data_IF_659605383811
#
_entry.id   IF_659605383811
#
_cell.length_a   1.000
_cell.length_b   1.000
_cell.length_c   1.000
_cell.angle_alpha   90.00
_cell.angle_beta   90.00
_cell.angle_gamma   90.00
#
_symmetry.space_group_name_H-M   'P 1'
#
loop_
_entity.id
_entity.type
_entity.pdbx_description
1 polymer ?
#
# COMPACT_ATOMS: atom_id res chain seq x y z
N UNK A 1 -7.32 -3.52 -28.64
CA UNK A 1 -8.06 -4.83 -28.98
C UNK A 1 -7.19 -5.74 -27.77
N UNK A 2 -7.46 -6.63 -27.37
CA UNK A 2 -6.98 -7.59 -26.36
C UNK A 2 -7.89 -8.96 -26.80
N UNK A 3 -6.69 -9.71 -26.95
CA UNK A 3 -7.06 -11.48 -27.06
C UNK A 3 -6.52 -12.13 -26.55
N UNK A 4 -7.85 -13.02 -26.02
CA UNK A 4 -7.72 -14.13 -24.97
C UNK A 4 -7.33 -15.27 -25.73
N UNK A 5 -6.32 -15.84 -26.22
CA UNK A 5 -5.82 -17.13 -26.83
C UNK A 5 -5.35 -18.05 -26.03
N UNK A 6 -5.29 -18.09 -24.56
CA UNK A 6 -5.50 -18.84 -23.57
C UNK A 6 -6.10 -20.67 -24.03
N UNK A 7 -7.16 -20.86 -24.69
CA UNK A 7 -7.40 -21.78 -25.11
C UNK A 7 -7.07 -22.41 -26.35
N UNK A 8 -6.60 -21.11 -27.19
CA UNK A 8 -6.17 -21.59 -28.65
C UNK A 8 -5.19 -22.78 -28.84
N UNK A 9 -4.87 -23.68 -28.08
CA UNK A 9 -3.60 -25.05 -28.06
C UNK A 9 -4.57 -26.20 -27.93
N UNK A 10 -3.30 -27.14 -28.40
CA UNK A 10 -3.83 -28.71 -27.91
C UNK A 10 -2.43 -29.05 -27.45
N UNK A 11 -3.08 -30.29 -26.56
CA UNK A 11 -1.55 -30.61 -25.77
C UNK A 11 -0.33 -31.50 -26.77
N UNK A 12 0.68 -31.58 -26.59
CA UNK A 12 1.64 -32.01 -27.26
C UNK A 12 1.45 -33.33 -26.90
N UNK A 13 2.08 -34.18 -27.90
CA UNK A 13 2.28 -35.76 -27.83
C UNK A 13 3.49 -36.30 -26.66
N UNK A 14 4.28 -35.31 -27.36
CA UNK A 14 5.83 -35.60 -26.23
C UNK A 14 6.08 -34.02 -25.66
N UNK A 15 5.99 -34.14 -24.29
CA UNK A 15 6.28 -32.92 -23.73
C UNK A 15 8.40 -32.53 -23.75
N UNK A 16 8.01 -31.23 -23.77
CA UNK A 16 9.35 -30.62 -23.30
C UNK A 16 9.78 -30.08 -22.55
N UNK A 17 10.12 -30.57 -21.79
CA UNK A 17 10.80 -29.84 -19.95
C UNK A 17 9.51 -29.14 -19.81
N UNK A 18 8.91 -28.29 -19.63
CA UNK A 18 7.77 -28.14 -18.64
C UNK A 18 6.66 -27.19 -19.91
N UNK A 19 6.85 -27.47 -21.35
CA UNK A 19 5.95 -26.93 -22.38
C UNK A 19 5.32 -28.60 -22.45
N UNK A 20 4.12 -28.34 -22.97
CA UNK A 20 2.81 -29.25 -22.97
C UNK A 20 2.08 -28.99 -23.70
N UNK A 21 2.01 -27.37 -24.15
CA UNK A 21 0.88 -27.42 -25.57
C UNK A 21 1.71 -26.71 -26.70
N UNK A 22 1.07 -26.89 -27.81
CA UNK A 22 1.16 -26.56 -29.25
C UNK A 22 0.02 -25.41 -29.90
N UNK A 23 0.13 -24.48 -30.27
CA UNK A 23 -0.53 -23.75 -31.18
C UNK A 23 -0.87 -24.57 -32.72
N UNK A 24 -1.77 -25.15 -33.34
CA UNK A 24 -2.20 -25.94 -34.84
C UNK A 24 -2.24 -24.35 -35.39
N UNK A 25 -1.64 -25.00 -37.32
CA UNK A 25 -2.17 -24.07 -38.07
C UNK A 25 -3.89 -23.71 -38.06
N UNK A 26 -4.41 -24.38 -37.60
CA UNK A 26 -6.02 -23.48 -37.22
C UNK A 26 -5.90 -22.65 -36.26
N UNK A 27 -5.39 -22.97 -35.00
CA UNK A 27 -5.55 -21.99 -33.78
C UNK A 27 -4.98 -20.86 -34.28
N UNK A 28 -3.37 -20.87 -34.95
CA UNK A 28 -3.14 -19.37 -35.46
C UNK A 28 -3.80 -18.74 -36.52
N UNK A 29 -4.26 -19.41 -37.55
CA UNK A 29 -5.23 -18.97 -38.32
C UNK A 29 -6.80 -18.17 -37.29
N UNK A 30 -7.17 -18.95 -36.55
CA UNK A 30 -8.24 -18.44 -35.99
C UNK A 30 -7.67 -16.59 -35.45
N UNK A 31 -6.75 -17.19 -34.27
CA UNK A 31 -6.51 -15.40 -33.55
C UNK A 31 -5.97 -14.66 -34.35
N UNK A 32 -5.23 -14.87 -35.64
CA UNK A 32 -4.85 -13.80 -36.83
C UNK A 32 -6.10 -13.62 -37.57
N UNK A 33 -7.46 -14.30 -37.42
CA UNK A 33 -8.56 -14.02 -37.83
C UNK A 33 -9.48 -13.16 -37.04
N UNK A 34 -9.57 -13.19 -35.62
CA UNK A 34 -9.92 -12.47 -34.20
C UNK A 34 -8.99 -11.42 -34.19
N UNK A 35 -8.30 -11.34 -34.48
CA UNK A 35 -6.58 -9.82 -34.82
C UNK A 35 -7.40 -9.20 -35.77
N UNK A 36 -7.46 -9.30 -37.22
CA UNK A 36 -7.81 -8.63 -38.30
C UNK A 36 -9.13 -8.14 -38.07
N UNK A 37 -10.49 -9.11 -37.83
CA UNK A 37 -11.49 -8.57 -38.16
C UNK A 37 -11.88 -7.37 -36.86
N UNK A 38 -10.87 -7.18 -35.73
CA UNK A 38 -11.01 -6.15 -35.13
C UNK A 38 -12.44 -5.93 -34.35
N UNK A 39 -13.45 -7.02 -33.96
CA UNK A 39 -14.71 -6.51 -33.54
C UNK A 39 -14.71 -6.56 -31.98
N UNK A 40 -15.93 -6.36 -31.44
CA UNK A 40 -16.02 -5.63 -30.26
C UNK A 40 -17.07 -7.55 -29.85
N UNK A 41 -16.68 -7.95 -28.85
CA UNK A 41 -16.66 -9.08 -28.56
C UNK A 41 -17.05 -10.54 -29.07
N UNK A 42 -16.33 -10.54 -29.92
CA UNK A 42 -15.91 -11.83 -30.79
C UNK A 42 -15.48 -12.95 -30.59
N UNK A 43 -15.99 -14.02 -31.22
CA UNK A 43 -16.05 -15.40 -30.09
C UNK A 43 -15.57 -16.22 -31.14
N UNK A 44 -14.55 -17.66 -30.48
CA UNK A 44 -14.33 -18.82 -30.95
C UNK A 44 -14.64 -19.47 -29.81
N UNK A 45 -14.55 -20.60 -31.20
CA UNK A 45 -14.93 -22.09 -30.80
C UNK A 45 -13.53 -22.55 -29.48
N UNK A 46 -13.42 -23.29 -28.24
CA UNK A 46 -12.37 -23.50 -27.73
C UNK A 46 -12.57 -24.64 -27.37
N UNK A 47 -11.83 -25.66 -26.97
CA UNK A 47 -11.85 -27.19 -26.05
C UNK A 47 -11.84 -27.00 -24.96
N UNK A 48 -12.63 -26.95 -24.03
CA UNK A 48 -12.50 -27.13 -22.04
C UNK A 48 -13.32 -28.35 -22.01
N UNK A 49 -12.54 -28.89 -21.29
CA UNK A 49 -12.58 -30.42 -21.07
C UNK A 49 -12.81 -31.49 -21.79
N UNK A 50 -12.66 -30.92 -22.85
CA UNK A 50 -12.57 -32.23 -24.21
C UNK A 50 -13.97 -31.75 -24.89
N UNK A 51 -14.67 -30.77 -23.82
CA UNK A 51 -15.87 -30.28 -24.67
C UNK A 51 -15.72 -28.91 -25.66
N UNK A 52 -16.56 -28.85 -26.96
CA UNK A 52 -16.66 -27.37 -28.13
C UNK A 52 -17.19 -26.47 -26.70
N UNK A 53 -16.56 -25.25 -26.49
CA UNK A 53 -17.41 -24.43 -25.76
C UNK A 53 -17.42 -23.28 -27.22
N UNK A 54 -18.26 -21.93 -26.93
CA UNK A 54 -18.02 -20.75 -27.49
C UNK A 54 -17.50 -19.82 -26.63
N UNK A 55 -17.11 -18.66 -26.59
CA UNK A 55 -16.10 -17.94 -25.83
C UNK A 55 -15.87 -16.30 -26.51
N UNK A 56 -16.24 -15.41 -25.87
CA UNK A 56 -15.73 -14.30 -26.24
C UNK A 56 -14.33 -14.44 -25.84
N UNK A 57 -13.36 -14.47 -27.52
CA UNK A 57 -11.91 -14.27 -27.61
C UNK A 57 -11.12 -12.70 -28.08
N UNK A 58 -11.86 -11.76 -28.47
CA UNK A 58 -11.53 -10.90 -28.67
C UNK A 58 -12.36 -9.48 -27.98
N UNK A 59 -11.91 -8.92 -27.49
CA UNK A 59 -12.59 -7.27 -26.90
C UNK A 59 -11.86 -6.02 -27.80
N UNK A 60 -12.63 -4.89 -27.74
CA UNK A 60 -12.20 -3.77 -27.92
C UNK A 60 -12.09 -2.95 -26.52
N UNK A 61 -11.24 -2.20 -26.51
CA UNK A 61 -11.09 -1.31 -24.65
C UNK A 61 -10.84 0.22 -25.36
N UNK A 62 -11.26 1.17 -24.79
CA UNK A 62 -10.65 2.64 -24.81
C UNK A 62 -9.68 2.88 -24.43
N UNK A 63 -8.57 3.02 -24.29
CA UNK A 63 -7.08 3.32 -24.25
C UNK A 63 -7.05 4.08 -22.76
N UNK A 64 -8.02 4.64 -22.39
CA UNK A 64 -8.29 5.24 -20.85
C UNK A 64 -8.35 3.96 -19.58
N UNK A 65 -9.24 3.18 -20.26
CA UNK A 65 -9.58 2.16 -19.47
C UNK A 65 -8.78 1.88 -18.63
N UNK A 66 -7.66 1.67 -19.11
CA UNK A 66 -6.50 0.85 -18.67
C UNK A 66 -5.68 1.76 -17.78
N UNK A 67 -5.86 3.42 -17.94
CA UNK A 67 -5.18 3.93 -17.10
C UNK A 67 -5.24 4.29 -15.62
N UNK A 68 -4.79 4.68 -14.81
CA UNK A 68 -5.46 5.61 -13.53
C UNK A 68 -3.95 6.73 -12.98
N UNK A 69 -4.65 7.34 -12.38
CA UNK A 69 -3.66 8.26 -11.58
C UNK A 69 -3.85 7.76 -9.94
N UNK A 70 -2.29 7.14 -9.73
CA UNK A 70 -2.21 6.49 -8.61
C UNK A 70 -1.74 7.63 -7.51
N UNK A 71 -2.99 8.17 -6.77
CA UNK A 71 -2.51 9.48 -5.44
C UNK A 71 -2.10 8.94 -4.23
N UNK A 72 -1.76 9.95 -3.35
CA UNK A 72 -1.43 9.69 -1.93
C UNK A 72 -2.31 10.13 -1.26
N UNK A 73 -3.09 9.66 -0.77
CA UNK A 73 -3.86 10.63 0.30
C UNK A 73 -3.41 11.01 1.07
N UNK A 74 -2.71 12.11 2.26
CA UNK A 74 -2.45 12.22 3.22
C UNK A 74 -3.35 12.32 4.60
N UNK A 75 -3.33 12.30 6.03
CA UNK A 75 -3.91 12.25 6.73
C UNK A 75 -3.02 12.98 8.25
N UNK A 76 -3.58 14.28 8.65
CA UNK A 76 -3.16 14.81 9.76
C UNK A 76 -2.47 13.94 10.79
N UNK A 77 -1.12 14.37 11.01
CA UNK A 77 -1.04 13.32 12.56
C UNK A 77 -1.03 14.26 13.89
N UNK A 78 -1.82 13.38 14.88
CA UNK A 78 -2.67 13.99 15.62
C UNK A 78 -1.80 13.31 17.40
N UNK A 79 -1.04 13.77 18.09
CA UNK A 79 -0.33 13.30 18.91
C UNK A 79 -0.54 13.83 20.21
N UNK A 80 -1.22 12.88 21.47
CA UNK A 80 -0.99 13.30 22.30
C UNK A 80 0.48 13.54 23.16
N UNK A 81 0.70 13.97 24.29
CA UNK A 81 2.34 13.79 25.24
C UNK A 81 1.79 13.44 26.49
N UNK A 82 2.77 13.02 27.60
CA UNK A 82 2.64 12.84 28.48
C UNK A 82 3.95 12.20 28.84
N UNK A 83 4.70 12.95 30.10
CA UNK A 83 5.66 12.79 30.67
C UNK A 83 5.44 11.53 32.17
N UNK A 84 4.60 10.50 32.09
CA UNK A 84 4.27 9.15 32.27
C UNK A 84 5.82 8.09 32.33
N UNK A 85 5.79 7.30 33.11
CA UNK A 85 6.89 6.93 33.56
C UNK A 85 7.00 5.65 32.45
N UNK A 86 5.99 4.92 32.11
CA UNK A 86 5.87 4.16 30.67
C UNK A 86 6.65 4.78 29.66
N UNK A 87 6.03 6.15 29.28
CA UNK A 87 6.41 6.66 28.12
C UNK A 87 7.78 7.16 28.35
N UNK A 88 8.13 7.38 29.48
CA UNK A 88 10.11 7.99 29.66
C UNK A 88 10.23 6.65 29.40
N UNK A 89 10.34 5.55 29.94
CA UNK A 89 11.00 4.18 29.49
C UNK A 89 10.53 3.88 28.39
N UNK A 90 10.25 4.06 27.20
CA UNK A 90 10.63 4.05 26.08
C UNK A 90 11.89 5.02 25.29
N UNK A 91 11.84 6.04 26.23
CA UNK A 91 12.91 6.52 25.33
C UNK A 91 14.57 5.57 25.05
N UNK A 92 14.46 4.35 25.97
CA UNK A 92 15.58 3.30 25.82
C UNK A 92 15.29 2.78 24.84
N UNK A 93 13.98 2.92 24.39
CA UNK A 93 13.99 1.94 22.85
C UNK A 93 14.34 2.68 21.58
N UNK A 94 14.78 3.98 22.02
CA UNK A 94 15.05 5.16 20.81
C UNK A 94 16.64 4.92 20.56
N UNK A 95 16.62 4.86 18.98
CA UNK A 95 18.03 4.69 18.48
C UNK A 95 19.09 5.70 18.89
N UNK A 96 18.08 7.25 18.76
CA UNK A 96 19.24 8.63 18.98
C UNK A 96 19.30 8.83 20.68
N UNK A 97 18.08 8.29 21.32
CA UNK A 97 18.61 8.20 22.68
C UNK A 97 19.66 7.43 23.10
N UNK A 98 19.30 6.28 22.84
CA UNK A 98 20.53 5.13 23.07
C UNK A 98 22.05 5.52 22.29
N UNK A 99 22.17 6.06 21.11
CA UNK A 99 23.74 6.69 20.85
C UNK A 99 24.04 7.52 22.00
N UNK A 100 23.73 7.90 22.59
CA UNK A 100 24.17 9.46 23.32
C UNK A 100 25.27 8.30 24.16
N UNK A 101 24.71 7.32 24.65
CA UNK A 101 25.93 6.29 25.36
C UNK A 101 27.03 5.76 24.54
N UNK A 102 27.17 6.09 23.21
CA UNK A 102 27.63 5.27 22.12
C UNK A 102 29.06 5.93 21.80
N UNK A 103 30.11 5.45 21.29
CA UNK A 103 31.43 5.89 20.91
C UNK A 103 31.93 5.73 19.29
N UNK A 104 32.12 6.16 18.59
CA UNK A 104 32.42 5.90 17.28
C UNK A 104 33.91 6.01 17.29
N UNK A 105 34.78 6.39 18.48
CA UNK A 105 36.27 6.06 18.67
C UNK A 105 36.45 4.88 18.82
N UNK A 106 37.60 4.09 17.72
CA UNK A 106 37.66 2.72 17.85
C UNK A 106 39.37 2.07 18.45
N UNK A 107 39.89 3.45 18.69
CA UNK A 107 41.22 3.38 18.90
C UNK A 107 41.51 3.93 20.08
N UNK A 108 41.05 4.35 20.76
CA UNK A 108 41.24 5.27 22.68
C UNK A 108 40.18 4.72 23.28
N UNK A 109 40.69 3.82 23.79
CA UNK A 109 39.64 3.27 24.80
C UNK A 109 39.02 4.07 25.97
N UNK A 110 40.54 4.99 26.36
CA UNK A 110 40.07 5.83 27.11
C UNK A 110 39.32 6.86 27.44
N UNK A 111 39.06 7.45 26.25
CA UNK A 111 38.10 8.69 25.45
C UNK A 111 36.91 8.13 24.76
N UNK A 112 36.89 6.65 24.74
CA UNK A 112 35.84 5.90 24.30
C UNK A 112 34.67 5.79 25.79
N UNK A 113 35.68 5.24 27.17
CA UNK A 113 34.82 5.19 28.53
C UNK A 113 34.38 6.60 28.18
N UNK A 114 35.26 7.59 28.73
CA UNK A 114 34.78 9.55 28.78
C UNK A 114 33.64 9.38 27.72
N UNK A 115 33.52 9.41 26.92
CA UNK A 115 32.28 9.40 26.15
C UNK A 115 31.05 8.60 26.32
N UNK A 116 31.01 7.36 26.37
CA UNK A 116 29.73 6.55 27.24
C UNK A 116 29.35 7.45 27.97
N UNK A 117 29.98 7.57 29.42
CA UNK A 117 30.03 7.72 30.64
C UNK A 117 29.35 9.44 30.76
N UNK A 118 29.74 10.28 30.14
CA UNK A 118 28.80 11.33 29.72
C UNK A 118 27.64 11.16 28.97
N UNK A 119 27.71 10.51 28.28
CA UNK A 119 26.38 9.93 27.63
C UNK A 119 25.38 9.70 28.09
N UNK A 120 25.47 8.78 29.29
CA UNK A 120 24.90 8.37 29.80
C UNK A 120 24.53 9.22 31.07
N UNK A 121 25.37 9.91 31.63
CA UNK A 121 25.18 10.82 32.61
C UNK A 121 23.81 12.25 31.70
N UNK A 122 24.38 12.36 30.56
CA UNK A 122 23.42 12.93 30.08
C UNK A 122 21.64 12.66 29.95
N UNK A 123 21.95 10.90 29.36
CA UNK A 123 20.57 10.08 29.57
C UNK A 123 19.62 10.38 30.66
N UNK A 124 20.74 9.88 31.77
CA UNK A 124 20.33 10.46 33.31
C UNK A 124 19.50 11.80 33.60
N UNK A 125 20.29 12.66 33.29
CA UNK A 125 19.65 13.66 33.23
C UNK A 125 18.19 14.32 32.56
N UNK A 126 18.29 13.73 31.67
CA UNK A 126 17.21 14.11 30.43
C UNK A 126 15.85 13.33 31.04
N UNK A 127 16.34 11.83 31.77
CA UNK A 127 15.15 11.33 32.51
C UNK A 127 14.72 12.23 34.03
N UNK A 128 15.44 12.57 34.25
CA UNK A 128 15.50 13.17 35.44
C UNK A 128 14.66 14.85 35.66
N UNK A 129 14.98 15.28 34.30
CA UNK A 129 14.15 16.20 33.81
C UNK A 129 12.17 16.11 33.60
N UNK A 130 12.69 14.92 32.79
CA UNK A 130 11.07 14.69 32.04
C UNK A 130 10.23 13.92 33.28
N UNK A 131 10.70 13.37 34.69
CA UNK A 131 10.44 12.60 35.66
C UNK A 131 9.89 13.70 37.34
N UNK A 132 10.15 15.28 36.22
CA UNK A 132 10.06 16.52 37.20
C UNK A 132 8.56 16.82 36.94
N UNK A 133 8.82 16.12 35.21
CA UNK A 133 6.99 17.03 35.03
C UNK A 133 5.79 16.13 35.51
N UNK A 134 4.72 17.15 35.51
CA UNK A 134 3.47 16.31 35.93
C UNK A 134 3.09 15.27 35.01
N UNK A 135 3.04 14.03 35.79
CA UNK A 135 2.80 13.01 34.66
C UNK A 135 0.75 12.75 34.66
N UNK A 136 0.74 14.06 35.27
CA UNK A 136 -0.96 13.71 35.45
C UNK A 136 -1.11 14.19 34.08
N UNK A 137 -0.70 15.61 33.38
CA UNK A 137 -1.27 16.15 32.82
C UNK A 137 -0.89 15.53 31.41
N UNK A 138 -2.04 15.41 30.61
CA UNK A 138 -1.99 15.09 29.42
C UNK A 138 -2.03 16.21 28.01
N UNK A 139 -1.23 15.99 27.32
CA UNK A 139 -0.99 17.71 26.27
C UNK A 139 -1.55 17.24 24.83
N UNK A 140 -2.29 17.54 24.78
CA UNK A 140 -3.36 17.09 23.12
C UNK A 140 -2.90 18.46 22.38
N UNK A 141 -1.75 19.17 22.65
CA UNK A 141 -1.10 20.28 21.62
C UNK A 141 0.26 20.07 21.56
N UNK A 142 0.32 19.94 20.96
CA UNK A 142 2.36 19.78 20.65
C UNK A 142 3.18 20.63 20.97
N UNK A 143 3.17 22.12 20.74
CA UNK A 143 3.52 23.25 20.49
C UNK A 143 3.48 24.13 22.12
N UNK A 144 2.46 23.25 22.76
CA UNK A 144 2.22 23.42 24.27
C UNK A 144 2.96 22.78 24.83
N UNK A 145 3.42 21.29 24.46
CA UNK A 145 4.25 20.34 25.14
C UNK A 145 5.31 21.05 25.21
N UNK A 146 5.86 21.04 23.31
CA UNK A 146 7.19 21.54 23.20
C UNK A 146 7.79 23.03 24.28
N UNK A 147 6.78 23.94 24.39
CA UNK A 147 7.33 24.66 25.65
C UNK A 147 7.70 24.46 26.58
N UNK A 148 6.44 23.81 27.73
CA UNK A 148 6.82 22.80 29.06
C UNK A 148 8.06 22.53 28.60
N UNK A 149 8.39 21.49 27.57
CA UNK A 149 9.50 20.59 27.98
C UNK A 149 10.61 21.47 27.81
N UNK A 150 10.68 22.36 26.88
CA UNK A 150 11.90 23.41 26.69
C UNK A 150 12.26 24.15 27.32
N UNK A 151 10.97 25.24 28.62
CA UNK A 151 11.25 25.29 29.44
C UNK A 151 12.14 24.80 31.13
N UNK A 152 11.63 23.25 31.26
CA UNK A 152 12.15 22.47 31.75
C UNK A 152 13.67 22.15 31.87
N UNK A 153 13.79 21.87 30.36
CA UNK A 153 15.32 21.64 29.88
C UNK A 153 16.09 22.86 30.12
N UNK A 154 16.11 23.89 29.94
CA UNK A 154 16.72 25.72 29.99
C UNK A 154 16.54 25.44 31.45
N UNK A 155 15.59 25.15 32.22
CA UNK A 155 16.36 25.63 34.02
C UNK A 155 16.62 24.36 34.79
N UNK A 156 16.81 23.17 33.76
CA UNK A 156 17.88 22.13 34.23
C UNK A 156 19.39 22.59 33.25
N UNK A 157 19.45 23.42 32.88
CA UNK A 157 20.76 23.75 31.57
C UNK A 157 20.84 22.91 30.82
N UNK A 158 20.42 21.83 30.41
CA UNK A 158 20.46 20.95 29.71
C UNK A 158 20.42 21.34 27.84
N UNK A 159 21.48 20.94 26.89
CA UNK A 159 21.05 21.18 25.59
C UNK A 159 20.89 19.86 24.96
N UNK A 160 20.13 19.45 24.40
CA UNK A 160 19.42 18.31 23.40
C UNK A 160 19.77 18.49 21.92
N UNK A 161 20.87 17.60 21.27
CA UNK A 161 20.38 17.72 19.72
C UNK A 161 19.42 17.57 19.35
N UNK A 162 19.03 17.59 18.09
CA UNK A 162 17.70 17.60 17.34
C UNK A 162 17.24 15.95 17.05
N UNK A 163 18.19 15.12 17.27
CA UNK A 163 17.93 13.97 17.01
C UNK A 163 17.12 12.90 18.09
N UNK A 164 17.95 13.57 19.49
CA UNK A 164 17.64 13.66 20.59
C UNK A 164 16.24 13.99 21.13
N UNK A 165 16.05 15.33 20.71
CA UNK A 165 14.83 16.15 21.13
C UNK A 165 13.24 15.29 20.05
N UNK A 166 13.96 14.72 18.77
CA UNK A 166 12.55 13.83 18.33
C UNK A 166 12.86 12.52 18.48
N UNK A 167 13.35 11.97 19.36
CA UNK A 167 13.55 10.43 19.78
C UNK A 167 12.58 11.11 21.35
N UNK A 168 13.04 12.23 22.08
CA UNK A 168 11.94 12.68 23.29
C UNK A 168 10.29 12.35 23.09
N UNK A 169 9.83 13.36 21.58
CA UNK A 169 8.79 13.79 21.16
C UNK A 169 8.33 12.31 20.52
N UNK A 170 9.06 11.29 20.07
CA UNK A 170 8.49 9.97 19.82
C UNK A 170 8.15 8.88 20.97
N UNK A 171 9.16 8.87 21.64
CA UNK A 171 8.65 8.37 23.25
C UNK A 171 7.67 8.24 23.80
N UNK A 172 7.48 10.02 23.98
CA UNK A 172 6.03 10.55 25.12
C UNK A 172 5.14 10.92 24.48
N UNK A 173 5.17 10.63 22.92
CA UNK A 173 3.63 10.67 22.54
C UNK A 173 3.03 9.22 22.06
N UNK A 174 1.56 9.49 21.78
CA UNK A 174 0.78 8.43 21.55
C UNK A 174 0.01 9.17 20.17
N UNK A 175 -0.96 8.19 19.32
CA UNK A 175 -1.77 8.83 18.51
C UNK A 175 -3.15 8.70 19.61
N UNK A 176 -3.74 10.29 18.95
CA UNK A 176 -5.13 10.86 19.77
C UNK A 176 -5.76 11.22 18.58
N UNK A 177 -7.03 10.48 18.14
CA UNK A 177 -7.91 11.48 17.05
C UNK A 177 -8.62 12.64 17.89
N UNK A 178 -8.05 12.72 19.37
CA UNK A 178 -8.53 13.86 19.86
C UNK A 178 -7.56 15.28 19.85
N UNK A 179 -6.66 14.92 19.82
CA UNK A 179 -5.64 15.97 19.71
C UNK A 179 -5.33 16.85 18.46
N UNK A 180 -4.69 17.98 18.94
CA UNK A 180 -4.13 19.14 17.70
C UNK A 180 -3.22 18.65 16.90
N UNK A 181 -3.51 18.83 15.91
CA UNK A 181 -2.75 18.70 14.40
C UNK A 181 -1.37 18.84 14.69
N UNK A 182 -0.64 17.92 14.45
CA UNK A 182 0.81 18.66 14.52
C UNK A 182 0.96 18.86 13.26
N UNK A 183 1.44 20.21 13.63
CA UNK A 183 2.24 21.40 12.26
C UNK A 183 3.42 21.19 12.21
N UNK A 184 4.29 21.70 11.13
CA UNK A 184 5.37 22.03 10.94
C UNK A 184 5.86 23.53 10.94
N UNK A 185 7.10 24.08 10.88
CA UNK A 185 7.01 25.41 10.97
C UNK A 185 6.44 26.50 10.78
N UNK A 186 5.79 26.67 9.00
CA UNK A 186 5.10 27.01 7.94
C UNK A 186 3.33 26.77 8.51
N UNK A 187 2.88 26.08 9.85
CA UNK A 187 1.88 26.20 9.97
C UNK A 187 1.00 24.87 8.94
N UNK A 188 1.79 24.27 8.17
CA UNK A 188 1.19 22.95 7.12
C UNK A 188 1.10 21.93 8.10
N UNK A 189 -0.33 21.29 8.10
CA UNK A 189 -0.58 19.59 8.62
C UNK A 189 1.08 19.03 8.52
N UNK A 190 1.21 17.79 9.47
CA UNK A 190 2.61 16.76 9.28
C UNK A 190 1.53 15.59 8.82
N UNK A 191 2.27 14.93 7.90
CA UNK A 191 1.46 13.73 7.45
C UNK A 191 1.52 13.05 8.36
N UNK A 192 0.50 11.78 8.65
CA UNK A 192 0.65 10.34 9.39
C UNK A 192 0.91 9.32 8.40
N UNK A 193 2.25 8.52 8.53
CA UNK A 193 2.15 7.66 7.60
C UNK A 193 1.56 6.17 7.75
N UNK A 194 0.91 5.87 8.89
CA UNK A 194 0.30 4.67 9.30
C UNK A 194 -0.95 5.01 8.63
N UNK A 195 -1.81 6.52 8.50
CA UNK A 195 -3.05 6.65 8.05
C UNK A 195 -2.53 6.95 6.71
N UNK A 196 -1.76 7.12 5.84
CA UNK A 196 -1.39 7.23 4.15
C UNK A 196 -2.11 5.99 3.79
N UNK A 197 -2.78 6.97 2.47
CA UNK A 197 -4.23 5.78 1.64
C UNK A 197 -3.43 6.33 0.58
N UNK A 198 -3.51 5.67 -0.21
CA UNK A 198 -3.68 5.43 -1.97
C UNK A 198 -4.93 4.85 -2.54
N UNK A 199 -5.38 6.17 -3.28
CA UNK A 199 -5.90 5.86 -4.89
C UNK A 199 -6.02 5.56 -5.90
N UNK A 200 -6.48 4.81 -6.70
CA UNK A 200 -6.60 4.49 -7.44
C UNK A 200 -7.67 5.30 -9.02
N UNK A 201 -7.34 6.69 -9.50
CA UNK A 201 -8.74 7.57 -9.75
C UNK A 201 -8.63 7.28 -11.60
N UNK A 202 -9.35 6.61 -11.86
CA UNK A 202 -9.32 6.85 -13.64
C UNK A 202 -8.67 8.23 -13.99
N UNK A 203 -8.73 7.93 -14.83
CA UNK A 203 -8.30 9.61 -16.10
C UNK A 203 -9.59 9.62 -16.08
N UNK A 204 -9.80 11.29 -16.34
CA UNK A 204 -10.41 12.03 -16.91
C UNK A 204 -11.05 11.37 -18.24
N UNK A 205 -12.23 11.69 -18.43
CA UNK A 205 -12.70 11.16 -19.66
C UNK A 205 -11.96 12.21 -21.41
N UNK A 206 -11.93 13.16 -20.63
CA UNK A 206 -11.59 14.20 -22.20
C UNK A 206 -9.92 14.61 -22.05
N UNK A 207 -9.34 13.54 -21.34
CA UNK A 207 -7.68 13.74 -21.55
C UNK A 207 -7.28 13.38 -22.49
N UNK A 208 -6.40 14.11 -23.25
CA UNK A 208 -5.75 13.86 -24.75
C UNK A 208 -4.68 13.18 -24.49
N UNK A 209 -4.30 11.67 -24.91
CA UNK A 209 -3.22 10.73 -24.78
C UNK A 209 -2.33 10.85 -26.02
N UNK A 210 -0.83 10.88 -25.93
CA UNK A 210 -0.30 10.37 -24.87
C UNK A 210 0.17 11.05 -23.78
N UNK A 211 0.35 11.16 -22.45
CA UNK A 211 0.17 11.78 -21.52
C UNK A 211 1.34 12.78 -21.33
N UNK A 212 1.36 14.33 -21.26
CA UNK A 212 2.95 14.82 -21.00
C UNK A 212 4.04 14.77 -19.80
N UNK A 213 4.22 13.12 -19.81
CA UNK A 213 4.86 11.98 -18.47
C UNK A 213 5.97 11.56 -19.76
N UNK A 214 7.18 11.64 -18.95
CA UNK A 214 8.25 10.90 -19.06
C UNK A 214 8.06 9.04 -18.99
N UNK A 215 9.08 8.24 -19.29
CA UNK A 215 8.65 6.80 -18.71
C UNK A 215 9.03 6.34 -17.24
N UNK A 216 9.98 7.52 -16.43
CA UNK A 216 10.37 7.49 -15.09
C UNK A 216 9.18 8.16 -14.30
N UNK A 217 8.10 8.25 -14.92
CA UNK A 217 7.00 9.30 -13.52
C UNK A 217 7.74 10.66 -13.32
N UNK A 218 8.38 11.17 -14.00
CA UNK A 218 9.22 12.17 -12.97
C UNK A 218 9.23 12.89 -14.04
N UNK A 219 9.73 13.17 -14.90
CA UNK A 219 9.90 14.01 -16.25
C UNK A 219 8.92 14.49 -16.82
N UNK A 220 8.49 15.84 -17.04
CA UNK A 220 7.42 16.54 -16.95
C UNK A 220 5.85 16.73 -16.37
N UNK A 221 6.48 15.51 -14.67
CA UNK A 221 5.22 15.97 -14.01
C UNK A 221 4.40 17.12 -13.44
N UNK A 222 5.28 18.15 -13.34
CA UNK A 222 4.05 19.62 -13.37
C UNK A 222 2.94 19.68 -14.69
N UNK A 223 3.34 19.64 -15.83
CA UNK A 223 2.67 19.04 -16.83
C UNK A 223 1.51 18.49 -16.67
N UNK A 224 1.89 17.11 -16.23
CA UNK A 224 0.77 16.32 -15.51
C UNK A 224 -0.01 17.03 -15.07
N UNK A 225 0.05 17.11 -13.38
CA UNK A 225 -0.74 18.05 -12.84
C UNK A 225 -0.95 19.22 -13.24
N UNK A 226 -1.08 20.33 -14.31
CA UNK A 226 -1.78 21.39 -14.96
C UNK A 226 -2.91 20.30 -15.44
N UNK A 227 -3.09 18.72 -15.99
CA UNK A 227 -4.19 18.70 -16.74
C UNK A 227 -4.97 17.63 -15.52
N UNK A 228 -4.42 17.34 -14.26
CA UNK A 228 -4.91 16.44 -13.50
C UNK A 228 -5.81 16.29 -12.33
N UNK A 229 -4.60 18.09 -11.91
CA UNK A 229 -4.96 18.29 -10.14
C UNK A 229 -6.42 18.30 -9.98
N UNK A 230 -7.24 19.12 -11.02
CA UNK A 230 -8.82 19.48 -10.45
C UNK A 230 -9.50 18.02 -10.41
N UNK A 231 -9.24 17.39 -11.17
CA UNK A 231 -9.90 16.08 -11.43
C UNK A 231 -9.87 15.32 -9.84
N UNK A 232 -8.92 15.22 -9.22
CA UNK A 232 -8.21 14.73 -8.35
C UNK A 232 -8.66 15.31 -7.04
N UNK A 233 -9.06 16.59 -7.27
CA UNK A 233 -9.42 17.23 -6.02
C UNK A 233 -11.04 16.88 -5.92
N UNK A 234 -11.38 16.77 -7.13
CA UNK A 234 -12.87 16.34 -7.28
C UNK A 234 -12.84 15.56 -6.61
N UNK A 235 -12.31 14.15 -7.02
CA UNK A 235 -12.45 12.82 -6.98
C UNK A 235 -12.10 12.90 -5.20
N UNK A 236 -11.33 13.34 -5.02
CA UNK A 236 -10.93 13.71 -3.15
C UNK A 236 -12.05 13.97 -2.20
N UNK A 237 -13.01 14.72 -2.65
CA UNK A 237 -14.33 15.67 -2.70
C UNK A 237 -14.83 14.55 -2.35
N UNK A 238 -15.69 13.87 -3.32
CA UNK A 238 -16.78 13.07 -3.62
C UNK A 238 -16.46 12.06 -3.45
N UNK A 239 -15.22 10.91 -3.26
CA UNK A 239 -15.10 9.86 -2.83
C UNK A 239 -14.38 9.42 -1.76
N UNK A 240 -13.30 10.45 -1.10
CA UNK A 240 -12.63 10.24 0.11
C UNK A 240 -12.71 11.38 1.05
N UNK A 241 -12.91 12.19 1.65
CA UNK A 241 -13.63 13.39 2.59
C UNK A 241 -14.74 12.62 2.62
N UNK A 242 -16.00 12.20 2.44
CA UNK A 242 -17.08 11.10 3.19
C UNK A 242 -17.04 10.34 4.41
N UNK A 243 -15.88 9.52 3.85
CA UNK A 243 -15.58 8.63 4.62
C UNK A 243 -14.29 8.64 5.81
N UNK A 244 -13.26 9.81 5.52
CA UNK A 244 -12.04 10.25 6.10
C UNK A 244 -12.89 12.02 6.72
N UNK A 245 -13.30 11.53 7.98
CA UNK A 245 -13.84 12.86 8.55
C UNK A 245 -12.37 14.13 8.86
N UNK A 246 -11.77 13.33 8.84
CA UNK A 246 -10.01 14.45 9.06
C UNK A 246 -9.57 15.13 7.74
N UNK A 247 -8.98 16.50 8.10
CA UNK A 247 -8.96 17.22 7.21
C UNK A 247 -7.16 16.86 5.97
N UNK A 248 -7.83 15.88 5.37
CA UNK A 248 -7.29 14.57 4.69
C UNK A 248 -7.10 15.63 2.84
N UNK A 249 -5.79 15.40 2.52
CA UNK A 249 -4.98 16.36 1.48
C UNK A 249 -4.43 15.00 0.32
N UNK A 250 -4.61 15.85 -0.82
CA UNK A 250 -3.28 14.31 -1.69
C UNK A 250 -2.22 15.53 -1.70
N UNK A 251 -0.69 14.08 -1.50
CA UNK A 251 0.42 14.70 -2.14
C UNK A 251 0.69 15.08 -3.45
N UNK A 252 -0.07 15.73 -3.91
CA UNK A 252 0.78 16.01 -5.74
C UNK A 252 2.01 15.56 -6.20
N UNK A 253 2.97 15.65 -5.08
CA UNK A 253 4.12 15.56 -5.54
C UNK A 253 4.25 14.43 -5.82
N UNK A 254 3.51 13.46 -5.26
CA UNK A 254 3.61 11.77 -5.21
C UNK A 254 2.59 11.06 -6.36
N UNK A 255 1.86 11.89 -7.13
CA UNK A 255 0.99 11.50 -8.18
C UNK A 255 1.51 10.47 -8.87
N UNK A 256 1.22 9.35 -9.62
CA UNK A 256 1.83 9.05 -10.43
C UNK A 256 0.90 8.27 -11.58
N UNK A 257 1.28 7.88 -12.86
CA UNK A 257 0.34 7.33 -13.75
C UNK A 257 0.87 6.03 -13.83
N UNK A 258 -0.16 5.08 -13.51
CA UNK A 258 -0.52 3.66 -13.65
C UNK A 258 -1.64 3.36 -15.28
N UNK A 259 -0.80 1.46 -15.36
CA UNK A 259 -2.20 0.94 -16.05
C UNK A 259 -1.87 -0.29 -15.95
N UNK A 260 -2.94 -0.65 -16.02
CA UNK A 260 -3.38 -2.03 -15.24
C UNK A 260 -4.03 -2.64 -16.54
N UNK A 261 -3.62 -3.95 -17.04
CA UNK A 261 -4.55 -4.60 -18.22
C UNK A 261 -5.12 -6.11 -17.65
N UNK A 262 -6.11 -6.20 -16.60
CA UNK A 262 -6.66 -7.57 -15.98
C UNK A 262 -7.46 -8.32 -17.13
N UNK A 263 -6.45 -8.47 -17.64
CA UNK A 263 -6.74 -9.68 -18.42
C UNK A 263 -7.77 -10.85 -18.22
N UNK A 264 -7.38 -11.45 -16.88
CA UNK A 264 -8.39 -12.36 -16.43
C UNK A 264 -9.64 -11.85 -15.95
N UNK A 265 -10.02 -10.75 -15.56
CA UNK A 265 -11.25 -9.73 -15.27
C UNK A 265 -12.01 -9.80 -16.48
N UNK A 266 -10.94 -9.38 -17.33
CA UNK A 266 -11.59 -8.84 -18.53
C UNK A 266 -12.45 -10.41 -19.75
N UNK A 267 -11.67 -11.18 -18.88
CA UNK A 267 -11.76 -12.77 -19.50
C UNK A 267 -12.81 -13.60 -19.45
N UNK A 268 -13.17 -13.17 -17.83
CA UNK A 268 -13.49 -14.46 -16.85
C UNK A 268 -14.91 -14.85 -17.80
N UNK A 269 -14.94 -15.90 -17.65
CA UNK A 269 -16.54 -16.33 -17.96
C UNK A 269 -17.06 -17.11 -16.45
N UNK A 270 -17.92 -16.77 -16.00
CA UNK A 270 -18.79 -17.33 -14.70
C UNK A 270 -19.06 -19.16 -14.86
N UNK A 271 -18.72 -19.40 -13.98
CA UNK A 271 -19.03 -21.03 -14.27
C UNK A 271 -20.05 -21.45 -12.80
N UNK A 272 -21.30 -21.48 -13.05
CA UNK A 272 -22.08 -22.20 -12.06
C UNK A 272 -21.26 -23.06 -11.56
N UNK A 273 -21.36 -23.09 -9.65
CA UNK A 273 -21.21 -24.47 -9.64
C UNK A 273 -22.67 -25.40 -10.08
N UNK A 274 -22.09 -27.22 -10.16
CA UNK A 274 -22.77 -27.73 -10.10
C UNK A 274 -24.18 -28.20 -9.47
N UNK A 275 -25.29 -28.60 -10.17
CA UNK A 275 -26.36 -28.32 -9.31
C UNK A 275 -25.93 -29.63 -8.19
N UNK A 276 -27.05 -29.22 -6.78
CA UNK A 276 -26.42 -29.89 -5.73
C UNK A 276 -27.56 -31.49 -5.87
N UNK A 277 -28.40 -31.77 -6.93
CA UNK A 277 -28.89 -32.74 -6.86
C UNK A 277 -28.08 -33.48 -7.53
N UNK A 278 -27.26 -33.35 -8.85
CA UNK A 278 -25.99 -34.30 -8.88
C UNK A 278 -25.03 -34.35 -8.18
N UNK A 279 -24.22 -33.52 -7.21
CA UNK A 279 -23.61 -33.72 -6.25
C UNK A 279 -24.56 -34.84 -5.00
N UNK A 280 -25.20 -35.02 -5.13
CA UNK A 280 -25.93 -35.63 -3.97
C UNK A 280 -26.27 -37.33 -4.73
N UNK A 281 -26.94 -37.09 -5.70
CA UNK A 281 -26.79 -38.43 -7.00
C UNK A 281 -25.22 -39.14 -6.30
N UNK A 282 -24.36 -38.08 -7.28
CA UNK A 282 -23.08 -39.06 -6.93
C UNK A 282 -22.43 -39.03 -5.55
N UNK A 283 -22.92 -38.86 -4.44
CA UNK A 283 -22.16 -39.13 -3.09
C UNK A 283 -23.10 -40.49 -2.92
N UNK A 284 -24.35 -40.74 -3.36
CA UNK A 284 -25.18 -42.07 -3.24
C UNK A 284 -24.70 -42.74 -3.89
N UNK A 285 -24.30 -42.51 -5.15
CA UNK A 285 -23.65 -43.74 -5.89
C UNK A 285 -22.40 -44.32 -5.64
N UNK A 286 -21.48 -43.46 -4.96
CA UNK A 286 -19.77 -43.71 -4.51
C UNK A 286 -20.19 -44.68 -3.16
N UNK A 287 -21.22 -44.18 -2.28
CA UNK A 287 -21.81 -44.75 -0.99
C UNK A 287 -22.11 -45.92 -1.38
N UNK A 288 -23.10 -46.34 -2.59
CA UNK A 288 -22.98 -47.83 -3.10
C UNK A 288 -21.79 -48.38 -3.58
N UNK A 289 -20.86 -47.67 -3.93
CA UNK A 289 -20.13 -48.73 -4.53
C UNK A 289 -18.87 -49.19 -3.32
N UNK A 290 -19.21 -48.03 -2.23
CA UNK A 290 -18.25 -48.32 -1.21
C UNK A 290 -18.32 -49.38 -0.41
N UNK A 291 -19.99 -50.04 -0.27
CA UNK A 291 -20.96 -50.77 0.18
C UNK A 291 -20.53 -52.20 0.15
N UNK A 292 -20.27 -52.08 -1.48
CA UNK A 292 -20.53 -52.98 -2.25
C UNK A 292 -18.87 -53.72 -2.16
N UNK A 293 -17.62 -52.70 -2.22
CA UNK A 293 -16.46 -53.35 -2.35
C UNK A 293 -16.07 -54.01 -0.71
N UNK A 294 -17.01 -52.91 0.27
CA UNK A 294 -16.73 -53.95 1.70
C UNK A 294 -17.37 -54.84 1.95
N UNK A 295 -18.29 -55.65 0.86
CA UNK A 295 -19.41 -56.44 0.97
C UNK A 295 -18.41 -57.95 0.89
N UNK A 296 -17.18 -57.28 -0.49
CA UNK A 296 -16.76 -58.43 -1.23
C UNK A 296 -15.23 -58.47 -0.50
N UNK A 297 -14.93 -58.01 0.70
CA UNK A 297 -13.41 -58.00 1.55
C UNK A 297 -14.05 -58.98 2.90
N UNK A 298 -15.49 -58.88 3.15
CA UNK A 298 -16.22 -59.72 4.24
C UNK A 298 -16.19 -61.01 3.92
#
# INVERSE_FOLDING_TARGET
QLIDGTRHFKKMDKSLGNKRHEMSPDHIAEIVHLYAENDQDATSTVIIEGKPQQRICSKIFDNHEFGFLKMTVERPLRLNFQCSADRIDRLSEQRAFGNLATSKKRKDTAKQKEEIKAGQKLQAQIKSVLDSLDETILYRNRDTFLKTLNDALKKAHIKVAYPVEKAILAALSERDPEADICTDNKGNPKPDAELRDTELVPFPSDIVLPLPLGYDNETDHDKLLELVKDHCEAYLEAEVLPHVPDDAWIDHSKTKVGYEIPLTRQFYVYQPPRPLEEIAGEIRQLEKEIVSMLGEVL
#
